data_IF_766666411655
#
_entry.id   IF_766666411655
#
_cell.length_a   1.000
_cell.length_b   1.000
_cell.length_c   1.000
_cell.angle_alpha   90.00
_cell.angle_beta   90.00
_cell.angle_gamma   90.00
#
_symmetry.space_group_name_H-M   'P 1'
#
loop_
_entity.id
_entity.type
_entity.pdbx_description
1 polymer ?
#
# COMPACT_ATOMS: atom_id res chain seq x y z
N UNK A 1 -27.83 -5.06 8.52
CA UNK A 1 -26.03 -4.46 8.34
C UNK A 1 -26.44 -3.58 7.08
N UNK A 2 -25.55 -2.53 7.09
CA UNK A 2 -25.65 -1.52 5.89
C UNK A 2 -24.47 -1.78 5.36
N UNK A 3 -25.09 -2.15 4.12
CA UNK A 3 -23.58 -2.68 2.99
C UNK A 3 -22.83 -1.21 2.66
N UNK A 4 -21.40 -1.17 2.57
CA UNK A 4 -21.23 0.42 1.86
C UNK A 4 -20.51 -0.15 0.68
N UNK A 5 -21.12 1.12 -0.67
CA UNK A 5 -20.80 0.61 -2.20
C UNK A 5 -19.64 1.56 -2.64
N UNK A 6 -18.44 1.06 -2.74
CA UNK A 6 -17.37 2.16 -3.40
C UNK A 6 -17.29 2.40 -4.90
N UNK A 7 -17.54 3.41 -5.21
CA UNK A 7 -16.63 3.60 -6.82
C UNK A 7 -16.24 3.88 -6.93
N UNK A 8 -14.71 3.67 -8.18
CA UNK A 8 -13.96 3.82 -8.03
C UNK A 8 -13.58 4.27 -9.98
N UNK A 9 -13.17 4.83 -10.09
CA UNK A 9 -12.48 5.42 -11.28
C UNK A 9 -10.90 6.08 -11.37
N UNK A 10 -9.65 5.13 -12.58
CA UNK A 10 -8.65 6.19 -12.07
C UNK A 10 -8.04 5.70 -13.25
N UNK A 11 -7.95 6.70 -14.02
CA UNK A 11 -6.85 7.02 -15.38
C UNK A 11 -5.48 7.66 -15.20
N UNK A 12 -4.73 7.60 -15.45
CA UNK A 12 -3.54 7.91 -15.98
C UNK A 12 -2.93 9.11 -17.06
N UNK A 13 -2.98 10.05 -17.36
CA UNK A 13 -2.60 11.17 -18.71
C UNK A 13 -1.00 10.57 -18.52
N UNK A 14 -0.25 10.57 -19.46
CA UNK A 14 0.75 9.87 -19.79
C UNK A 14 1.31 11.64 -20.68
N UNK A 15 2.08 12.69 -20.03
CA UNK A 15 2.49 13.22 -21.12
C UNK A 15 4.13 13.31 -20.98
N UNK A 16 4.46 12.96 -22.47
CA UNK A 16 5.58 13.00 -22.89
C UNK A 16 6.75 14.06 -22.87
N UNK A 17 7.50 14.76 -22.37
CA UNK A 17 8.32 16.28 -21.82
C UNK A 17 9.24 16.04 -23.39
N UNK A 18 9.37 16.66 -23.53
CA UNK A 18 10.35 17.12 -24.98
C UNK A 18 11.79 17.23 -24.70
N UNK A 19 12.67 16.07 -24.48
CA UNK A 19 13.72 16.22 -24.15
C UNK A 19 14.71 15.84 -25.50
N UNK A 20 15.66 16.29 -25.79
CA UNK A 20 16.76 15.43 -26.81
C UNK A 20 17.07 14.37 -26.93
N UNK A 21 16.50 13.40 -25.47
CA UNK A 21 16.62 11.92 -25.73
C UNK A 21 15.20 11.47 -25.88
N UNK A 22 13.99 12.02 -25.58
CA UNK A 22 12.47 11.44 -26.17
C UNK A 22 12.17 11.85 -27.41
N UNK A 23 13.12 13.16 -27.86
CA UNK A 23 13.07 13.25 -29.61
C UNK A 23 13.80 12.20 -30.10
N UNK A 24 15.13 11.95 -30.31
CA UNK A 24 16.11 10.73 -30.37
C UNK A 24 14.94 9.57 -30.65
N UNK A 25 14.60 9.14 -29.53
CA UNK A 25 13.41 7.55 -29.52
C UNK A 25 12.63 8.20 -30.67
N UNK A 26 11.53 9.34 -30.19
CA UNK A 26 10.78 9.56 -31.17
C UNK A 26 11.18 9.40 -33.08
N UNK A 27 11.94 9.89 -33.36
CA UNK A 27 12.32 9.42 -34.55
C UNK A 27 12.94 8.55 -34.73
N UNK A 28 13.39 7.74 -34.30
CA UNK A 28 14.28 6.50 -34.38
C UNK A 28 13.12 5.70 -34.56
N UNK A 29 11.86 5.49 -33.53
CA UNK A 29 10.94 4.63 -33.58
C UNK A 29 9.77 5.29 -34.67
N UNK A 30 9.85 6.56 -34.96
CA UNK A 30 8.34 7.65 -35.24
C UNK A 30 7.37 7.46 -34.54
N UNK A 31 7.58 7.72 -33.24
CA UNK A 31 6.47 7.94 -32.61
C UNK A 31 6.12 9.23 -32.37
N UNK A 32 5.20 9.62 -32.63
CA UNK A 32 4.71 11.29 -32.20
C UNK A 32 4.81 11.60 -30.62
N UNK A 33 5.19 12.45 -30.09
CA UNK A 33 5.20 12.82 -28.92
C UNK A 33 3.95 13.42 -28.21
N UNK A 34 3.41 14.28 -29.15
CA UNK A 34 2.37 15.10 -29.10
C UNK A 34 1.02 13.88 -28.65
N UNK A 35 1.04 12.95 -28.54
CA UNK A 35 -0.26 11.85 -27.97
C UNK A 35 -0.14 11.94 -26.65
N UNK A 36 -0.89 12.51 -25.86
CA UNK A 36 -1.69 12.08 -24.80
C UNK A 36 -1.96 10.93 -24.27
N UNK A 37 -1.24 10.11 -24.11
CA UNK A 37 -1.36 8.18 -23.58
C UNK A 37 -2.48 8.40 -22.23
N UNK A 38 -3.70 8.39 -22.46
CA UNK A 38 -4.97 7.94 -21.45
C UNK A 38 -4.70 6.31 -20.69
N UNK A 39 -4.29 6.48 -19.86
CA UNK A 39 -4.11 4.61 -19.59
C UNK A 39 -4.82 4.70 -18.14
N UNK A 40 -6.19 3.95 -18.69
CA UNK A 40 -7.42 3.56 -17.86
C UNK A 40 -6.63 2.48 -16.76
N UNK A 41 -6.92 2.72 -15.63
CA UNK A 41 -7.04 1.58 -14.91
C UNK A 41 -8.59 0.85 -14.59
N UNK A 42 -8.82 1.87 -13.73
CA UNK A 42 -10.35 1.50 -13.46
C UNK A 42 -11.13 2.52 -14.26
N UNK A 43 -11.91 1.89 -14.64
CA UNK A 43 -13.45 2.81 -15.49
C UNK A 43 -15.16 2.00 -14.62
N UNK A 44 -15.01 3.24 -13.60
CA UNK A 44 -16.41 3.45 -12.98
C UNK A 44 -16.51 1.66 -12.53
N UNK A 45 -16.08 1.35 -11.69
CA UNK A 45 -16.16 -0.14 -10.99
C UNK A 45 -17.11 0.00 -9.55
N UNK A 46 -17.90 -0.54 -9.44
CA UNK A 46 -18.35 -0.66 -7.85
C UNK A 46 -18.09 -1.98 -7.38
N UNK A 47 -17.77 -1.75 -5.72
CA UNK A 47 -17.14 -2.73 -5.09
C UNK A 47 -17.87 -2.37 -4.08
N UNK A 48 -18.46 -3.67 -3.34
CA UNK A 48 -19.41 -3.72 -2.23
C UNK A 48 -18.73 -3.86 -1.03
N UNK A 49 -18.46 -3.54 0.22
CA UNK A 49 -17.74 -4.15 1.33
C UNK A 49 -18.68 -3.67 2.53
N UNK A 50 -19.11 -4.47 3.61
CA UNK A 50 -20.01 -4.56 4.71
C UNK A 50 -18.94 -5.12 5.95
N UNK A 51 -19.12 -3.98 7.02
CA UNK A 51 -18.26 -4.56 8.49
C UNK A 51 -18.79 -5.86 8.53
N UNK A 52 -17.02 -6.22 8.70
CA UNK A 52 -16.80 -7.88 8.96
C UNK A 52 -16.84 -9.03 7.63
N UNK A 53 -16.59 -8.39 6.89
CA UNK A 53 -15.87 -8.58 5.89
C UNK A 53 -14.42 -8.83 5.84
N UNK A 54 -13.93 -10.06 4.89
CA UNK A 54 -12.48 -10.39 4.92
C UNK A 54 -12.27 -10.29 3.33
N UNK A 55 -11.70 -9.31 2.89
CA UNK A 55 -11.67 -9.44 1.29
C UNK A 55 -10.53 -9.59 0.81
N UNK A 56 -10.45 -10.65 -0.33
CA UNK A 56 -9.08 -10.88 -0.84
C UNK A 56 -8.84 -10.20 -2.17
N UNK A 57 -7.92 -9.52 -2.27
CA UNK A 57 -7.50 -8.86 -3.88
C UNK A 57 -6.56 -9.65 -4.32
N UNK A 58 -6.99 -10.17 -5.75
CA UNK A 58 -6.03 -10.57 -6.55
C UNK A 58 -5.51 -10.51 -7.86
N UNK A 59 -5.01 -10.98 -8.87
CA UNK A 59 -4.68 -10.25 -10.11
C UNK A 59 -2.96 -10.53 -10.64
N UNK A 60 -2.93 -10.19 -11.39
CA UNK A 60 -1.32 -10.28 -12.00
C UNK A 60 -0.74 -9.10 -11.53
N UNK A 61 0.71 -9.49 -11.37
CA UNK A 61 1.37 -8.16 -11.16
C UNK A 61 1.28 -6.89 -11.99
N UNK A 62 1.34 -5.73 -11.82
CA UNK A 62 0.97 -4.58 -12.01
C UNK A 62 -0.62 -4.20 -12.99
N UNK A 63 -1.52 -5.28 -12.22
CA UNK A 63 -3.20 -4.67 -12.53
C UNK A 63 -3.64 -4.04 -11.68
N UNK A 64 -3.27 -3.31 -10.95
CA UNK A 64 -3.83 -2.28 -10.53
C UNK A 64 -4.04 -2.73 -9.18
N UNK A 65 -3.70 -3.68 -8.44
CA UNK A 65 -4.10 -3.84 -6.71
C UNK A 65 -3.86 -2.99 -5.72
N UNK A 66 -2.43 -2.87 -6.12
CA UNK A 66 -2.13 -1.50 -4.71
C UNK A 66 -3.00 -0.58 -5.07
N UNK A 67 -3.39 0.44 -6.42
CA UNK A 67 -3.48 1.57 -6.80
C UNK A 67 -5.11 1.51 -5.96
N UNK A 68 -5.99 0.32 -6.44
CA UNK A 68 -7.27 -0.14 -5.95
C UNK A 68 -7.04 -0.17 -4.65
N UNK A 69 -6.58 -0.63 -3.28
CA UNK A 69 -5.55 -0.07 -2.08
C UNK A 69 -5.88 0.69 -1.72
N UNK A 70 -5.21 1.97 -2.37
CA UNK A 70 -5.23 3.34 -2.40
C UNK A 70 -6.24 4.08 -2.88
N UNK A 71 -7.36 3.55 -3.58
CA UNK A 71 -8.25 4.76 -3.54
C UNK A 71 -9.57 4.16 -2.92
N UNK A 72 -9.21 2.79 -2.05
CA UNK A 72 -10.36 2.04 -1.29
C UNK A 72 -10.40 3.21 0.30
N UNK A 73 -8.82 3.09 0.91
CA UNK A 73 -8.44 3.59 1.90
C UNK A 73 -8.91 5.04 1.74
N UNK A 74 -8.92 5.84 0.73
CA UNK A 74 -9.26 7.55 0.84
C UNK A 74 -10.57 7.19 0.75
N UNK A 75 -11.53 6.19 0.81
CA UNK A 75 -12.90 6.38 0.51
C UNK A 75 -13.44 5.26 2.28
N UNK A 76 -12.45 4.89 2.60
CA UNK A 76 -13.19 4.09 3.95
C UNK A 76 -12.88 5.33 4.90
N UNK A 77 -13.52 5.48 5.73
CA UNK A 77 -13.52 6.66 6.94
C UNK A 77 -12.83 5.47 8.00
N UNK A 78 -11.59 5.99 8.52
CA UNK A 78 -10.87 5.81 9.82
C UNK A 78 -10.36 4.54 8.94
N UNK A 79 -9.90 4.05 7.43
CA UNK A 79 -9.66 2.97 7.46
C UNK A 79 -7.65 2.65 7.15
N UNK A 80 -7.26 2.01 8.36
CA UNK A 80 -5.81 2.01 8.28
C UNK A 80 -4.77 0.92 7.24
N UNK A 81 -4.03 1.93 6.98
CA UNK A 81 -2.55 0.43 6.14
C UNK A 81 -1.83 0.42 6.87
N UNK A 82 -1.37 -0.47 6.53
CA UNK A 82 0.39 -1.04 7.09
C UNK A 82 1.06 0.39 6.58
N UNK A 83 1.09 0.79 5.51
CA UNK A 83 1.78 2.03 4.93
C UNK A 83 1.84 3.16 5.51
N UNK A 84 1.01 3.21 6.55
CA UNK A 84 0.48 4.02 7.27
C UNK A 84 1.47 4.29 8.42
N UNK A 85 2.38 3.24 9.05
CA UNK A 85 3.15 3.01 9.27
C UNK A 85 4.61 3.31 9.59
N UNK A 86 5.02 4.10 10.08
CA UNK A 86 7.02 4.08 9.93
C UNK A 86 7.77 3.27 10.67
N UNK A 87 8.23 2.44 10.45
CA UNK A 87 8.70 1.74 11.63
C UNK A 87 10.25 1.96 11.14
N UNK A 88 11.29 2.31 12.67
CA UNK A 88 12.38 2.95 13.06
C UNK A 88 13.12 1.63 12.96
N UNK A 89 13.76 0.94 12.08
CA UNK A 89 14.02 -0.01 12.24
C UNK A 89 16.04 -0.50 12.82
N UNK A 90 16.00 0.80 13.92
CA UNK A 90 17.14 0.39 14.61
C UNK A 90 16.79 0.58 16.00
N UNK A 91 15.52 0.44 16.47
CA UNK A 91 14.99 0.41 17.67
C UNK A 91 14.76 -0.76 18.27
N UNK A 92 15.12 -1.24 19.05
CA UNK A 92 14.54 -2.36 20.00
C UNK A 92 13.19 -2.18 19.80
N UNK A 93 12.35 -3.57 19.41
CA UNK A 93 11.11 -3.83 19.25
C UNK A 93 10.01 -3.70 20.24
N UNK A 94 10.86 -3.84 21.50
CA UNK A 94 10.26 -3.37 22.82
C UNK A 94 9.72 -1.78 22.87
N UNK A 95 10.75 -1.05 22.20
CA UNK A 95 10.22 0.08 22.48
C UNK A 95 9.35 0.75 21.15
N UNK A 96 9.52 -0.27 20.39
CA UNK A 96 8.48 0.28 19.05
C UNK A 96 6.79 0.16 19.62
N UNK A 97 6.47 -0.59 20.35
CA UNK A 97 4.92 -0.22 20.61
C UNK A 97 4.30 -0.50 22.23
N UNK A 98 3.09 0.04 22.06
CA UNK A 98 2.62 0.42 23.38
C UNK A 98 3.11 1.80 24.49
N UNK A 99 2.63 3.01 25.06
CA UNK A 99 2.86 4.04 26.00
C UNK A 99 3.95 3.44 27.29
N UNK A 100 4.20 1.81 27.85
CA UNK A 100 4.98 1.69 29.05
C UNK A 100 5.21 0.64 28.35
N UNK A 101 6.19 -0.40 29.37
CA UNK A 101 6.78 -1.84 29.26
C UNK A 101 5.70 -2.96 29.53
N UNK A 102 4.74 -2.40 30.18
CA UNK A 102 3.50 -3.72 30.62
C UNK A 102 2.80 -3.78 29.31
N UNK A 103 2.72 -2.79 28.73
CA UNK A 103 1.67 -2.14 27.32
C UNK A 103 2.64 -2.83 26.40
N UNK A 104 3.10 -2.77 26.34
CA UNK A 104 4.56 -3.31 25.66
C UNK A 104 5.03 -4.76 25.24
N UNK A 105 4.85 -5.25 26.56
CA UNK A 105 4.81 -6.42 26.54
C UNK A 105 3.76 -7.59 26.39
N UNK A 106 2.53 -7.10 26.87
CA UNK A 106 1.12 -7.75 26.44
C UNK A 106 0.67 -6.92 25.00
N UNK A 107 1.26 -6.27 24.43
CA UNK A 107 1.03 -6.89 22.76
C UNK A 107 2.07 -7.52 22.20
N UNK A 108 3.08 -7.37 22.52
CA UNK A 108 4.35 -8.24 21.48
C UNK A 108 4.08 -10.13 22.33
N UNK A 109 3.70 -10.20 23.51
CA UNK A 109 3.08 -11.28 23.87
C UNK A 109 1.99 -12.18 22.71
N UNK A 110 1.44 -10.97 22.87
CA UNK A 110 -0.43 -11.46 21.64
C UNK A 110 -0.39 -11.43 20.74
N UNK A 111 0.79 -11.21 19.90
CA UNK A 111 1.52 -11.56 18.73
C UNK A 111 1.91 -13.08 18.66
N UNK A 112 2.73 -13.52 19.75
CA UNK A 112 3.40 -14.85 19.90
C UNK A 112 4.75 -14.31 20.21
N UNK A 113 5.50 -13.01 19.92
CA UNK A 113 7.03 -12.37 20.13
C UNK A 113 7.19 -12.49 21.99
N UNK A 114 6.84 -13.92 22.52
CA UNK A 114 6.91 -13.70 23.90
C UNK A 114 8.22 -14.39 24.15
N UNK A 115 9.12 -13.90 23.75
CA UNK A 115 10.39 -14.25 24.15
C UNK A 115 11.88 -12.98 24.65
N UNK A 116 12.15 -12.69 25.60
CA UNK A 116 13.18 -12.24 26.36
C UNK A 116 14.27 -11.61 25.25
N UNK A 117 14.91 -12.57 24.59
CA UNK A 117 15.71 -12.26 23.87
C UNK A 117 15.52 -11.20 21.91
N UNK A 118 13.74 -11.34 21.88
CA UNK A 118 13.43 -11.06 21.15
C UNK A 118 13.00 -9.22 21.33
N UNK A 119 12.69 -9.74 22.35
CA UNK A 119 12.07 -7.99 22.99
C UNK A 119 13.50 -6.99 22.91
N UNK A 120 14.60 -7.10 22.88
CA UNK A 120 15.97 -6.71 22.87
C UNK A 120 16.16 -6.08 21.52
N UNK A 121 15.68 -7.55 20.18
CA UNK A 121 16.18 -7.00 19.23
C UNK A 121 15.70 -5.71 18.56
N UNK A 122 16.52 -5.36 17.23
CA UNK A 122 15.77 -4.33 16.69
C UNK A 122 14.87 -4.92 15.43
N UNK A 123 14.22 -4.25 15.06
CA UNK A 123 13.09 -4.37 14.13
C UNK A 123 13.98 -5.05 12.96
N UNK A 124 15.22 -4.31 12.74
CA UNK A 124 16.10 -4.89 11.62
C UNK A 124 16.46 -6.25 11.73
N UNK A 125 16.44 -6.88 12.87
CA UNK A 125 17.05 -8.26 12.95
C UNK A 125 16.04 -9.32 13.57
N UNK A 126 15.01 -8.91 12.80
CA UNK A 126 13.86 -9.73 12.89
C UNK A 126 13.97 -10.62 11.72
N UNK A 127 13.53 -11.79 12.01
CA UNK A 127 13.09 -12.79 10.46
C UNK A 127 11.60 -12.45 9.73
N UNK A 128 11.89 -12.23 8.40
CA UNK A 128 10.54 -11.70 8.20
C UNK A 128 9.06 -12.65 8.63
N UNK A 129 8.86 -13.94 9.25
CA UNK A 129 7.94 -14.04 9.50
C UNK A 129 7.67 -13.74 11.26
N UNK A 130 8.34 -13.06 11.36
CA UNK A 130 8.49 -12.32 13.36
C UNK A 130 8.01 -10.29 12.97
#
# INVERSE_FOLDING_TARGET
>A
MVSTKYEISKQFTMESPITPRTLAISEAFGISLDDDQTFTVYDNIAITITPGDIVYITGDSGSGKSILLHELKQRIPNGISNSDFIINSDQPIIEAVGKDLDEAMYFLSLVGLNDAFIFLRKYSELSDGQ
#
